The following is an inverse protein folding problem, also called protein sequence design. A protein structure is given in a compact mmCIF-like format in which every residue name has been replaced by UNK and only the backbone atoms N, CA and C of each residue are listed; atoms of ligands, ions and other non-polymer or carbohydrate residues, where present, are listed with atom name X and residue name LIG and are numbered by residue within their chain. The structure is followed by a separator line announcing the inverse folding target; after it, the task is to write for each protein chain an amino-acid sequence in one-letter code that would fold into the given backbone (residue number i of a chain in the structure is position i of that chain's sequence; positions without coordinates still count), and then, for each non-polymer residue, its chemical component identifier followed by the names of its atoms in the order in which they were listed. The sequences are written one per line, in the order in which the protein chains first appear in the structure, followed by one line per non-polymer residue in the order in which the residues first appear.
data_IF_179802045838
#
_entry.id   IF_179802045838
#
_cell.length_a   1.000
_cell.length_b   1.000
_cell.length_c   1.000
_cell.angle_alpha   90.00
_cell.angle_beta   90.00
_cell.angle_gamma   90.00
#
_symmetry.space_group_name_H-M   'P 1'
#
loop_
_entity.id
_entity.type
_entity.pdbx_description
1 polymer ?
#
# COMPACT_ATOMS: atom_id res chain seq x y z
N UNK A 1 -2.56 16.76 6.36
CA UNK A 1 -1.41 16.19 5.29
C UNK A 1 -1.67 16.03 4.17
N UNK A 2 -1.13 16.14 3.41
CA UNK A 2 -0.83 15.30 2.23
C UNK A 2 0.23 14.97 1.73
N UNK A 3 0.31 13.61 0.76
CA UNK A 3 1.85 13.08 0.27
C UNK A 3 0.99 11.59 -0.78
N UNK A 4 2.19 11.41 -1.27
CA UNK A 4 1.99 10.42 -2.04
C UNK A 4 2.90 8.98 -2.02
N UNK A 5 2.89 9.32 -0.75
CA UNK A 5 3.52 7.64 -0.02
C UNK A 5 2.90 7.50 1.10
N UNK A 6 2.88 6.46 1.52
CA UNK A 6 2.56 5.85 3.11
C UNK A 6 3.29 6.65 3.72
N UNK A 7 4.68 6.74 3.95
CA UNK A 7 5.52 6.79 5.15
C UNK A 7 5.30 8.70 5.10
N UNK A 8 4.83 9.51 4.53
CA UNK A 8 4.74 10.70 4.43
C UNK A 8 3.51 10.95 5.32
N UNK A 9 2.76 9.87 5.98
CA UNK A 9 1.24 9.76 7.14
C UNK A 9 1.77 9.37 8.18
N UNK A 10 2.68 8.32 8.40
CA UNK A 10 3.06 8.09 10.03
C UNK A 10 4.78 6.85 9.35
N UNK A 11 5.56 7.16 10.67
CA UNK A 11 6.69 6.55 10.29
C UNK A 11 6.54 5.06 10.94
N UNK A 12 5.66 4.67 11.13
CA UNK A 12 5.47 3.34 10.71
C UNK A 12 5.37 2.69 9.68
N UNK A 13 5.18 3.53 8.44
CA UNK A 13 5.32 2.81 7.15
C UNK A 13 6.84 2.91 6.42
N UNK A 14 7.95 3.63 6.99
CA UNK A 14 9.22 3.36 6.83
C UNK A 14 9.71 2.29 6.79
N UNK A 15 9.21 1.44 7.50
CA UNK A 15 9.99 0.00 7.78
C UNK A 15 10.26 -0.40 6.09
N UNK A 16 11.11 -0.70 5.83
CA UNK A 16 11.61 -1.28 4.71
C UNK A 16 11.31 -3.06 4.46
N UNK A 17 11.24 -3.36 5.61
CA UNK A 17 11.15 -4.75 5.54
C UNK A 17 9.26 -5.08 5.26
N UNK A 18 8.04 -4.15 5.54
CA UNK A 18 6.96 -4.59 5.36
C UNK A 18 6.33 -4.83 3.97
N UNK A 19 5.54 -6.15 3.73
CA UNK A 19 5.42 -6.60 3.05
C UNK A 19 4.22 -5.89 1.98
N UNK A 20 3.94 -5.72 1.10
CA UNK A 20 2.72 -5.21 0.18
C UNK A 20 1.69 -5.04 1.07
N UNK A 21 1.33 -6.40 1.50
CA UNK A 21 -0.24 -6.81 1.63
C UNK A 21 -0.08 -6.36 3.90
N UNK A 22 0.73 -6.60 4.56
CA UNK A 22 0.97 -6.08 5.72
C UNK A 22 1.16 -4.46 5.99
N UNK A 23 1.78 -3.74 4.53
CA UNK A 23 1.39 -2.54 4.54
C UNK A 23 0.47 -2.08 4.27
N UNK A 24 -0.83 -2.66 3.35
CA UNK A 24 -2.06 -2.11 3.38
C UNK A 24 -2.72 -2.47 4.47
N UNK A 25 -2.56 -3.97 5.16
CA UNK A 25 -3.39 -4.15 6.36
C UNK A 25 -3.22 -2.92 7.58
N UNK A 26 -2.05 -2.53 7.88
CA UNK A 26 -1.51 -0.88 8.82
C UNK A 26 -1.95 -0.15 8.26
N UNK A 27 -2.38 0.62 6.75
CA UNK A 27 -3.30 1.86 6.33
C UNK A 27 -4.60 1.41 6.83
N UNK A 28 -5.19 0.13 6.68
CA UNK A 28 -6.86 -0.14 7.26
C UNK A 28 -6.82 0.56 8.63
N UNK A 29 -5.71 0.26 9.61
CA UNK A 29 -5.58 1.07 10.85
C UNK A 29 -6.00 2.54 10.72
N UNK A 30 -5.64 3.62 10.04
CA UNK A 30 -5.71 4.71 10.42
C UNK A 30 -6.75 5.22 9.52
N UNK A 31 -7.60 3.70 8.89
CA UNK A 31 -9.34 4.65 8.07
C UNK A 31 -9.95 5.81 8.55
N UNK A 32 -9.95 6.07 10.03
CA UNK A 32 -10.63 7.35 10.11
C UNK A 32 -9.80 9.21 9.31
N UNK A 33 -8.62 8.67 8.97
CA UNK A 33 -8.05 9.83 8.72
C UNK A 33 -7.76 10.20 7.62
N UNK A 34 -8.09 8.98 6.24
CA UNK A 34 -8.02 9.13 5.19
C UNK A 34 -9.34 9.69 4.99
N UNK A 35 -9.00 10.96 3.79
CA UNK A 35 -10.15 11.92 3.25
C UNK A 35 -10.61 12.83 4.43
N UNK A 36 -10.02 12.65 5.91
CA UNK A 36 -10.00 13.34 7.21
C UNK A 36 -8.97 13.48 8.17
N UNK A 37 -8.36 15.28 6.98
CA UNK A 37 -7.12 15.42 7.49
C UNK A 37 -5.74 14.76 6.84
N UNK A 38 -6.10 13.00 6.48
CA UNK A 38 -4.79 12.85 5.43
C UNK A 38 -5.53 12.43 3.93
N UNK A 39 -4.82 12.73 2.90
CA UNK A 39 -5.12 13.08 1.47
C UNK A 39 -3.94 12.57 0.55
N UNK A 40 -3.85 11.19 0.40
CA UNK A 40 -3.18 10.26 -0.48
C UNK A 40 -3.05 10.70 -1.71
N UNK A 41 -2.55 11.29 -2.77
CA UNK A 41 -2.13 11.47 -3.79
C UNK A 41 -1.78 10.44 -4.60
N UNK A 42 -2.44 9.81 -5.61
CA UNK A 42 -2.06 8.66 -6.65
C UNK A 42 -0.79 8.81 -7.57
N UNK A 43 0.14 7.69 -6.77
CA UNK A 43 1.42 8.21 -7.72
C UNK A 43 1.68 6.28 -8.64
N UNK A 44 1.99 6.26 -9.35
CA UNK A 44 1.89 5.34 -10.48
C UNK A 44 3.24 5.03 -10.97
N UNK A 45 4.25 6.16 -10.89
CA UNK A 45 5.60 6.24 -11.56
C UNK A 45 7.14 6.26 -10.57
N UNK A 46 6.57 6.49 -9.43
CA UNK A 46 7.77 5.96 -8.43
C UNK A 46 7.37 5.53 -7.08
N UNK A 47 8.33 5.17 -6.37
CA UNK A 47 8.14 4.80 -4.63
C UNK A 47 8.39 3.50 -4.47
N UNK A 48 7.79 3.29 -2.88
CA UNK A 48 7.97 1.80 -2.66
C UNK A 48 6.80 0.92 -2.83
N UNK A 49 5.32 1.65 -3.20
CA UNK A 49 4.36 0.88 -3.86
C UNK A 49 4.58 -0.06 -5.04
N UNK A 50 5.53 0.60 -5.84
CA UNK A 50 5.84 -0.10 -7.24
C UNK A 50 6.56 -1.35 -7.04
N UNK A 51 7.26 -2.14 -6.31
CA UNK A 51 7.30 -3.63 -5.11
C UNK A 51 6.90 -4.60 -4.81
N UNK A 52 7.33 -5.65 -5.09
CA UNK A 52 6.46 -6.93 -4.97
C UNK A 52 6.15 -8.17 -6.24
N UNK A 53 6.17 -9.11 -6.37
CA UNK A 53 5.66 -9.86 -7.32
C UNK A 53 4.06 -10.09 -7.43
N UNK A 54 3.30 -10.83 -8.22
CA UNK A 54 2.14 -11.39 -8.17
C UNK A 54 1.74 -11.65 -6.73
N UNK A 55 2.71 -12.47 -6.13
CA UNK A 55 2.24 -13.30 -5.24
C UNK A 55 2.66 -12.40 -3.96
N UNK A 56 3.52 -11.48 -3.73
CA UNK A 56 3.57 -10.14 -2.64
C UNK A 56 2.13 -9.55 -2.64
N UNK A 57 1.39 -9.39 -3.75
CA UNK A 57 0.47 -8.28 -3.93
C UNK A 57 -1.40 -8.98 -4.09
N UNK A 58 -1.12 -10.06 -4.35
CA UNK A 58 -2.41 -10.94 -4.76
C UNK A 58 -2.93 -11.74 -3.71
N UNK A 59 -3.75 -12.24 -3.17
CA UNK A 59 -4.08 -13.50 -2.37
C UNK A 59 -4.22 -14.35 -3.40
N UNK A 60 -3.95 -15.95 -2.80
CA UNK A 60 -4.12 -17.04 -3.72
C UNK A 60 -5.20 -17.09 -4.71
N UNK A 61 -6.34 -16.71 -4.35
CA UNK A 61 -7.81 -16.75 -4.67
C UNK A 61 -8.22 -15.49 -5.75
N UNK A 62 -7.26 -14.28 -5.64
CA UNK A 62 -7.40 -13.68 -6.99
C UNK A 62 -6.37 -13.61 -7.95
N UNK A 63 -5.60 -14.02 -8.10
CA UNK A 63 -4.36 -14.68 -8.87
C UNK A 63 -5.32 -15.00 -10.05
N UNK A 64 -4.40 -14.30 -11.14
CA UNK A 64 -5.20 -15.02 -12.57
C UNK A 64 -4.38 -16.63 -12.86
N UNK A 65 -5.28 -17.40 -12.65
CA UNK A 65 -4.59 -18.54 -13.40
C UNK A 65 -4.23 -18.93 -14.42
N UNK A 66 -4.44 -18.29 -15.84
CA UNK A 66 -4.33 -18.59 -17.21
C UNK A 66 -4.80 -19.61 -17.28
N UNK A 67 -5.83 -20.79 -16.58
CA UNK A 67 -6.96 -21.21 -17.31
C UNK A 67 -7.70 -20.88 -18.30
N UNK A 68 -7.85 -20.81 -19.44
CA UNK A 68 -8.93 -20.95 -20.61
C UNK A 68 -9.90 -22.23 -20.54
#
# INVERSE_FOLDING_TARGET
MAGDQLADFADGFNDKALKPLVRRALAERYAAKWGNGWFLLSNPVYGPGLSGSIEDIFAPNARWTGDE
#
